data_IF_366765953619
#
_entry.id   IF_366765953619
#
_cell.length_a   1.000
_cell.length_b   1.000
_cell.length_c   1.000
_cell.angle_alpha   90.00
_cell.angle_beta   90.00
_cell.angle_gamma   90.00
#
_symmetry.space_group_name_H-M   'P 1'
#
loop_
_entity.id
_entity.type
_entity.pdbx_description
1 polymer ?
#
# COMPACT_ATOMS: atom_id res chain seq x y z
N UNK A 1 -22.17 -72.39 25.64
CA UNK A 1 -21.53 -71.94 24.56
C UNK A 1 -22.08 -70.30 24.77
N UNK A 2 -20.74 -69.85 25.19
CA UNK A 2 -20.00 -68.37 25.16
C UNK A 2 -20.27 -67.54 24.26
N UNK A 3 -20.87 -66.43 24.72
CA UNK A 3 -21.42 -65.26 23.25
C UNK A 3 -20.32 -64.40 23.20
N UNK A 4 -19.24 -64.22 22.33
CA UNK A 4 -18.55 -63.30 21.92
C UNK A 4 -19.16 -62.29 21.73
N UNK A 5 -19.37 -60.97 22.02
CA UNK A 5 -19.51 -59.51 21.23
C UNK A 5 -18.77 -58.70 20.90
N UNK A 6 -18.54 -58.97 19.93
CA UNK A 6 -17.21 -58.36 19.36
C UNK A 6 -17.67 -57.14 19.28
N UNK A 7 -17.47 -55.91 19.82
CA UNK A 7 -17.52 -55.12 20.19
C UNK A 7 -16.40 -53.85 18.28
N UNK A 8 -17.35 -53.69 17.57
CA UNK A 8 -16.09 -53.09 16.73
C UNK A 8 -15.91 -51.02 16.77
N UNK A 9 -15.07 -50.81 17.36
CA UNK A 9 -14.23 -50.01 17.86
C UNK A 9 -13.98 -48.85 16.18
N UNK A 10 -15.52 -48.33 15.91
CA UNK A 10 -14.48 -47.50 14.63
C UNK A 10 -14.05 -46.20 15.31
N UNK A 11 -12.96 -45.98 14.45
CA UNK A 11 -11.67 -45.12 14.34
C UNK A 11 -12.35 -43.67 13.69
N UNK A 12 -12.68 -42.96 14.12
CA UNK A 12 -13.05 -41.72 13.59
C UNK A 12 -11.93 -41.25 13.28
N UNK A 13 -11.33 -41.44 12.19
CA UNK A 13 -10.07 -41.12 12.02
C UNK A 13 -10.34 -38.58 11.29
N UNK A 14 -10.57 -38.50 12.59
CA UNK A 14 -10.43 -36.56 12.39
C UNK A 14 -9.04 -35.92 11.21
N UNK A 15 -9.39 -35.80 10.24
CA UNK A 15 -8.77 -35.20 8.82
C UNK A 15 -8.61 -33.92 9.47
N UNK A 16 -7.66 -33.58 10.34
CA UNK A 16 -6.95 -32.22 10.82
C UNK A 16 -6.47 -31.56 9.39
N UNK A 17 -7.20 -30.69 8.76
CA UNK A 17 -6.53 -30.14 7.78
C UNK A 17 -6.00 -29.18 8.19
N UNK A 18 -4.88 -28.78 8.45
CA UNK A 18 -3.74 -27.72 8.87
C UNK A 18 -3.92 -26.25 7.85
N UNK A 19 -4.22 -25.14 8.49
CA UNK A 19 -4.15 -23.98 7.94
C UNK A 19 -3.78 -23.93 6.29
N UNK A 20 -4.46 -23.96 4.84
CA UNK A 20 -3.83 -24.27 3.98
C UNK A 20 -2.64 -23.07 3.37
N UNK A 21 -1.75 -23.57 3.65
CA UNK A 21 0.01 -23.15 3.53
C UNK A 21 0.15 -22.53 1.96
N UNK A 22 -0.98 -23.23 0.91
CA UNK A 22 -0.61 -23.31 -0.61
C UNK A 22 -0.59 -22.05 -0.95
N UNK A 23 -1.89 -21.44 -0.16
CA UNK A 23 -2.11 -19.78 -0.50
C UNK A 23 -1.47 -19.52 -0.26
N UNK A 24 -1.08 -19.07 0.89
CA UNK A 24 0.12 -17.82 1.35
C UNK A 24 1.68 -18.16 0.39
N UNK A 25 2.12 -19.21 -0.19
CA UNK A 25 3.00 -19.27 -0.81
C UNK A 25 2.64 -18.77 -2.39
N UNK A 26 1.49 -19.39 -2.90
CA UNK A 26 0.97 -19.06 -3.89
C UNK A 26 0.97 -17.34 -4.28
N UNK A 27 0.17 -16.35 -2.95
CA UNK A 27 0.61 -14.97 -2.53
C UNK A 27 2.23 -14.54 -3.14
N UNK A 28 3.12 -15.40 -2.24
CA UNK A 28 4.56 -14.76 -2.32
C UNK A 28 4.79 -14.83 -3.74
N UNK A 29 4.73 -16.27 -3.96
CA UNK A 29 5.35 -16.29 -5.58
C UNK A 29 4.62 -15.12 -6.58
N UNK A 30 3.16 -14.85 -6.18
CA UNK A 30 2.69 -13.89 -7.62
C UNK A 30 3.86 -12.24 -7.04
N UNK A 31 4.93 -12.05 -6.33
CA UNK A 31 5.32 -10.92 -5.44
C UNK A 31 6.48 -10.53 -7.01
N UNK A 32 6.50 -9.60 -7.57
CA UNK A 32 7.57 -9.04 -8.43
C UNK A 32 8.53 -8.12 -8.38
N UNK A 33 9.40 -8.65 -7.81
CA UNK A 33 10.82 -7.31 -7.96
C UNK A 33 11.46 -6.76 -8.95
N UNK A 34 10.97 -7.15 -9.90
CA UNK A 34 10.85 -6.02 -11.24
C UNK A 34 9.76 -5.47 -11.58
N UNK A 35 8.34 -5.41 -10.98
CA UNK A 35 7.66 -4.61 -10.86
C UNK A 35 7.94 -3.17 -9.59
N UNK A 36 8.57 -3.93 -8.66
CA UNK A 36 8.81 -3.37 -7.49
C UNK A 36 10.02 -2.09 -7.50
N UNK A 37 11.16 -2.53 -8.48
CA UNK A 37 12.03 -2.35 -9.06
C UNK A 37 11.57 -0.51 -9.70
N UNK A 38 11.23 -1.30 -10.71
CA UNK A 38 10.05 0.07 -11.71
C UNK A 38 9.48 1.21 -11.16
N UNK A 39 8.86 0.56 -10.06
CA UNK A 39 8.01 1.76 -9.18
C UNK A 39 8.67 2.53 -8.55
N UNK A 40 10.28 2.14 -8.03
CA UNK A 40 11.08 2.65 -7.28
C UNK A 40 11.78 3.67 -8.11
N UNK A 41 11.88 3.15 -9.37
CA UNK A 41 12.14 4.20 -10.46
C UNK A 41 11.43 5.56 -10.79
N UNK A 42 10.99 5.16 -10.73
CA UNK A 42 9.32 5.69 -11.32
C UNK A 42 9.33 7.21 -10.03
N UNK A 43 8.89 6.63 -9.67
CA UNK A 43 9.25 7.56 -7.52
C UNK A 43 10.75 8.29 -7.57
N UNK A 44 11.95 8.16 -8.02
CA UNK A 44 13.29 8.66 -8.08
C UNK A 44 12.98 9.93 -9.11
N UNK A 45 12.59 9.13 -10.14
CA UNK A 45 12.44 9.79 -11.43
C UNK A 45 11.49 11.27 -11.28
N UNK A 46 11.27 11.56 -10.18
CA UNK A 46 10.30 12.97 -9.88
C UNK A 46 11.07 13.88 -9.33
N UNK A 47 12.15 13.36 -9.43
CA UNK A 47 13.52 14.14 -8.99
C UNK A 47 13.54 14.66 -7.35
N UNK A 48 12.47 15.52 -6.70
CA UNK A 48 12.19 15.74 -5.33
C UNK A 48 10.46 15.59 -5.37
N UNK A 49 10.25 14.95 -4.26
CA UNK A 49 8.86 14.48 -3.58
C UNK A 49 8.71 15.36 -2.46
N UNK A 50 9.38 16.33 -2.11
CA UNK A 50 9.04 17.08 -0.97
C UNK A 50 7.86 17.39 -0.52
N UNK A 51 6.78 17.24 0.58
CA UNK A 51 6.01 18.00 0.69
C UNK A 51 5.15 18.86 -0.01
N UNK A 52 6.17 19.84 0.30
CA UNK A 52 5.96 21.37 -0.26
C UNK A 52 6.67 21.36 -1.97
N UNK A 53 6.70 20.79 -2.62
CA UNK A 53 7.70 20.93 -4.11
C UNK A 53 6.60 21.30 -4.57
N UNK A 54 6.89 21.22 -5.72
CA UNK A 54 5.85 21.49 -6.95
C UNK A 54 4.48 20.67 -7.04
N UNK A 55 3.22 20.97 -7.43
CA UNK A 55 2.13 20.54 -7.57
C UNK A 55 1.45 20.71 -8.81
N UNK A 56 1.78 21.07 -9.41
CA UNK A 56 1.51 21.72 -11.20
C UNK A 56 2.05 20.99 -12.50
N UNK A 57 3.47 20.13 -12.29
CA UNK A 57 3.90 19.60 -12.97
C UNK A 57 3.43 17.90 -13.09
N UNK A 58 3.64 17.98 -14.45
CA UNK A 58 3.21 16.66 -14.63
C UNK A 58 4.52 15.48 -14.27
N UNK A 59 5.37 15.98 -14.82
CA UNK A 59 7.26 14.94 -14.47
C UNK A 59 7.80 14.83 -13.39
N UNK A 60 7.17 15.95 -12.05
CA UNK A 60 8.52 16.94 -11.12
C UNK A 60 7.40 17.22 -9.63
N UNK A 61 7.83 16.88 -8.66
CA UNK A 61 7.34 17.25 -7.07
C UNK A 61 6.14 15.97 -6.98
N UNK A 62 5.97 16.51 -5.45
CA UNK A 62 5.01 15.73 -4.71
C UNK A 62 3.61 15.60 -6.08
N UNK A 63 3.39 16.88 -6.58
CA UNK A 63 2.34 17.11 -7.27
C UNK A 63 2.02 15.69 -8.49
N UNK A 64 2.90 15.51 -8.79
CA UNK A 64 3.39 14.53 -9.64
C UNK A 64 3.18 13.34 -9.22
N UNK A 65 4.19 13.26 -8.18
CA UNK A 65 4.41 11.73 -7.70
C UNK A 65 2.46 11.08 -6.94
N UNK A 66 1.94 12.19 -6.20
CA UNK A 66 0.77 11.42 -6.03
C UNK A 66 -0.45 11.06 -7.10
N UNK A 67 -0.63 11.77 -8.19
CA UNK A 67 -1.22 11.63 -9.37
C UNK A 67 -0.71 10.28 -9.96
N UNK A 68 0.49 10.09 -10.16
CA UNK A 68 0.92 8.63 -10.03
C UNK A 68 0.46 7.07 -9.91
N UNK A 69 0.64 7.64 -8.07
CA UNK A 69 0.47 6.45 -7.18
C UNK A 69 -0.98 6.57 -7.36
N UNK A 70 -1.86 7.47 -7.48
CA UNK A 70 -3.52 7.22 -7.11
C UNK A 70 -3.83 6.36 -8.43
N UNK A 71 -3.30 6.75 -9.71
CA UNK A 71 -3.52 6.30 -11.07
C UNK A 71 -2.91 4.74 -10.82
N UNK A 72 -1.82 4.35 -10.40
CA UNK A 72 -1.13 3.20 -10.37
C UNK A 72 -2.96 2.05 -9.44
N UNK A 73 -2.94 2.94 -8.04
CA UNK A 73 -4.55 2.13 -7.59
C UNK A 73 -5.04 2.26 -8.29
N UNK A 74 -5.75 2.52 -9.42
CA UNK A 74 -7.30 2.73 -9.91
C UNK A 74 -6.81 1.89 -11.03
N UNK A 75 -5.29 1.34 -11.79
CA UNK A 75 -5.37 0.21 -12.65
C UNK A 75 -5.39 -0.99 -11.85
N UNK A 76 -4.79 -1.03 -10.62
CA UNK A 76 -5.02 -2.18 -9.93
C UNK A 76 -6.47 -2.41 -9.97
N UNK A 77 -6.70 -1.43 -9.24
CA UNK A 77 -8.49 -1.64 -9.16
C UNK A 77 -9.47 -1.90 -10.48
N UNK A 78 -8.94 -1.76 -11.39
CA UNK A 78 -9.79 -1.70 -13.21
C UNK A 78 -9.04 -3.50 -13.15
N UNK A 79 -8.13 -3.92 -12.52
CA UNK A 79 -7.16 -5.05 -13.11
C UNK A 79 -8.44 -6.09 -12.15
N UNK A 80 -9.37 -6.03 -10.83
CA UNK A 80 -9.77 -6.97 -9.66
C UNK A 80 -11.31 -6.54 -9.75
N UNK A 81 -12.03 -6.00 -11.11
CA UNK A 81 -12.99 -5.59 -11.59
C UNK A 81 -13.88 -4.47 -10.39
N UNK A 82 -12.72 -3.10 -10.31
CA UNK A 82 -13.29 -2.25 -9.62
C UNK A 82 -13.41 -2.50 -7.88
N UNK A 83 -12.39 -3.44 -7.61
CA UNK A 83 -12.15 -3.77 -6.02
C UNK A 83 -11.67 -2.67 -4.94
N UNK A 84 -11.06 -1.80 -5.71
CA UNK A 84 -10.64 -1.01 -4.51
C UNK A 84 -11.50 0.51 -4.42
N UNK A 85 -11.76 1.09 -3.83
CA UNK A 85 -11.69 2.53 -3.60
C UNK A 85 -10.81 3.08 -3.29
N UNK A 86 -10.90 4.30 -4.37
CA UNK A 86 -9.32 5.15 -4.16
C UNK A 86 -9.60 6.47 -4.16
N UNK A 87 -9.12 7.20 -3.30
CA UNK A 87 -9.15 8.71 -3.39
C UNK A 87 -8.30 9.43 -2.39
N UNK A 88 -8.26 10.57 -2.10
CA UNK A 88 -7.28 11.51 -1.52
C UNK A 88 -7.88 11.78 -0.32
N UNK A 89 -7.17 11.69 1.07
CA UNK A 89 -7.16 12.48 2.17
C UNK A 89 -6.57 13.66 2.02
N UNK A 90 -6.82 14.67 2.56
CA UNK A 90 -5.88 16.26 2.46
C UNK A 90 -6.41 16.76 3.78
N UNK A 91 -5.16 17.67 3.80
CA UNK A 91 -5.48 18.59 4.99
C UNK A 91 -4.52 20.23 4.78
N UNK A 92 -5.36 21.20 5.39
CA UNK A 92 -4.22 22.06 4.96
C UNK A 92 -3.41 22.74 5.81
N UNK A 93 -2.06 23.05 5.82
CA UNK A 93 -1.15 23.35 7.11
C UNK A 93 -0.89 24.66 6.30
N UNK A 94 -0.67 25.76 7.18
CA UNK A 94 0.16 26.76 6.81
C UNK A 94 1.36 27.42 7.71
N UNK A 95 2.12 28.30 7.01
CA UNK A 95 3.57 29.06 7.35
C UNK A 95 3.49 29.65 9.13
N UNK A 96 2.11 30.02 9.17
CA UNK A 96 1.74 31.46 10.45
C UNK A 96 2.39 30.15 11.67
N UNK A 97 3.18 30.26 12.17
CA UNK A 97 3.85 30.04 13.25
C UNK A 97 4.51 29.02 13.65
N UNK A 98 4.82 27.96 12.19
CA UNK A 98 5.20 26.86 11.65
C UNK A 98 6.47 27.06 11.50
N UNK A 99 7.80 26.56 12.19
CA UNK A 99 8.90 26.41 11.56
C UNK A 99 8.94 25.60 10.48
N UNK A 100 8.77 24.69 10.38
CA UNK A 100 8.69 23.44 9.51
C UNK A 100 7.72 23.42 8.27
N UNK A 101 6.85 24.31 7.89
CA UNK A 101 6.90 24.11 7.19
C UNK A 101 6.87 25.76 6.39
N UNK A 102 7.40 25.38 4.66
CA UNK A 102 8.05 26.67 4.18
C UNK A 102 7.25 27.79 3.46
N UNK A 103 6.00 27.14 3.18
CA UNK A 103 4.81 28.10 3.00
C UNK A 103 3.41 27.07 2.98
N UNK A 104 2.38 28.21 3.19
CA UNK A 104 1.24 27.53 2.94
C UNK A 104 0.94 25.83 1.61
N UNK A 105 0.46 24.81 2.13
CA UNK A 105 0.11 23.74 1.23
C UNK A 105 -0.91 22.91 1.81
N UNK A 106 -1.43 22.20 0.76
CA UNK A 106 -1.94 21.09 0.95
C UNK A 106 -0.90 20.10 1.51
N UNK A 107 -1.18 18.74 2.41
CA UNK A 107 -0.19 17.86 2.79
C UNK A 107 -1.38 16.62 2.06
N UNK A 108 -1.39 15.82 0.94
CA UNK A 108 -2.47 15.03 0.50
C UNK A 108 -2.17 13.70 0.37
N UNK A 109 -2.35 12.80 1.24
CA UNK A 109 -2.10 10.98 1.12
C UNK A 109 -3.19 10.51 -0.11
N UNK A 110 -2.37 9.24 -0.46
CA UNK A 110 -3.70 8.68 -1.58
C UNK A 110 -3.75 7.30 -0.57
N UNK A 111 -5.42 7.04 -0.67
CA UNK A 111 -5.96 6.14 0.01
C UNK A 111 -6.38 5.40 -0.79
N UNK A 112 -5.91 3.89 -0.57
CA UNK A 112 -6.31 2.34 -1.49
C UNK A 112 -7.51 1.82 -0.60
N UNK A 113 -8.44 1.42 -0.64
CA UNK A 113 -9.70 0.73 0.59
C UNK A 113 -10.14 -0.35 -0.18
N UNK A 114 -9.66 -1.62 0.17
CA UNK A 114 -9.80 -3.17 -0.32
C UNK A 114 -11.19 -3.48 1.12
N UNK A 115 -12.43 -3.80 0.72
CA UNK A 115 -13.45 -4.00 1.26
C UNK A 115 -13.39 -5.04 2.23
N UNK A 116 -13.51 -5.58 3.38
CA UNK A 116 -13.65 -6.79 3.61
C UNK A 116 -14.83 -7.24 3.24
N UNK A 117 -15.09 -8.65 3.77
CA UNK A 117 -16.29 -9.75 3.60
C UNK A 117 -17.23 -9.48 4.28
N UNK A 118 -16.40 -9.56 5.80
CA UNK A 118 -16.70 -10.02 7.25
C UNK A 118 -17.23 -8.94 8.29
N UNK A 119 -15.65 -7.96 8.54
CA UNK A 119 -15.37 -7.17 9.05
C UNK A 119 -14.92 -5.61 8.63
N UNK A 120 -15.82 -5.16 7.92
CA UNK A 120 -16.02 -3.61 6.55
C UNK A 120 -15.62 -3.00 7.95
N UNK A 121 -15.06 -2.55 9.00
CA UNK A 121 -14.84 -1.33 9.57
C UNK A 121 -13.65 -1.92 10.55
N UNK A 122 -12.78 -3.29 10.35
CA UNK A 122 -11.86 -3.49 10.88
C UNK A 122 -10.53 -3.33 9.85
N UNK A 123 -10.01 -2.52 9.83
CA UNK A 123 -8.85 -2.40 9.28
C UNK A 123 -7.52 -2.62 9.06
N UNK A 124 -6.77 -3.38 8.43
CA UNK A 124 -5.37 -3.83 8.47
C UNK A 124 -4.72 -2.56 7.25
N UNK A 125 -3.71 -1.89 7.75
CA UNK A 125 -2.60 -0.68 6.83
C UNK A 125 -1.80 -1.13 6.60
N UNK A 126 -1.25 -0.97 5.02
CA UNK A 126 -0.23 -1.69 4.92
C UNK A 126 0.58 0.39 4.27
N UNK A 127 1.27 1.14 4.32
CA UNK A 127 1.40 2.11 4.51
C UNK A 127 3.01 2.40 3.68
N UNK A 128 3.22 3.35 2.75
CA UNK A 128 4.66 3.77 2.48
C UNK A 128 4.49 5.21 2.17
N UNK A 129 5.86 6.23 2.82
CA UNK A 129 5.86 7.49 2.51
C UNK A 129 5.71 8.00 0.85
N UNK A 130 5.06 8.77 0.57
CA UNK A 130 5.22 8.98 -0.82
C UNK A 130 6.86 10.40 -0.71
N UNK A 131 6.36 11.12 0.00
CA UNK A 131 7.55 12.16 0.27
C UNK A 131 9.05 11.84 0.12
N UNK A 132 10.04 12.70 -0.17
CA UNK A 132 11.69 12.86 0.20
C UNK A 132 12.13 13.71 0.49
N UNK A 133 12.81 14.56 0.79
CA UNK A 133 13.59 15.37 1.42
C UNK A 133 14.88 15.55 1.16
N UNK A 134 15.92 16.55 1.34
CA UNK A 134 16.82 16.83 1.24
C UNK A 134 17.72 16.69 2.44
N UNK A 135 18.30 17.12 2.87
CA UNK A 135 19.29 17.18 3.85
C UNK A 135 18.78 17.94 5.00
N UNK A 136 18.29 19.57 4.48
CA UNK A 136 17.47 20.46 4.96
C UNK A 136 16.28 20.50 4.64
N UNK A 137 15.27 20.75 5.68
CA UNK A 137 14.25 20.45 5.89
C UNK A 137 13.30 20.64 5.14
N UNK A 138 13.83 22.39 5.13
CA UNK A 138 13.21 23.60 4.04
C UNK A 138 13.57 23.47 2.58
N UNK A 139 14.23 22.91 2.02
CA UNK A 139 14.42 22.58 1.33
C UNK A 139 13.68 21.89 0.22
N UNK A 140 12.50 21.96 -0.63
CA UNK A 140 11.48 20.73 -1.43
C UNK A 140 11.98 21.76 -3.13
N UNK A 141 13.33 22.06 -3.42
CA UNK A 141 13.71 22.42 -4.90
C UNK A 141 14.72 21.10 -5.16
N UNK A 142 15.56 21.32 -4.48
CA UNK A 142 16.59 19.97 -4.62
C UNK A 142 16.28 18.96 -4.92
N UNK A 143 17.24 18.16 -5.73
CA UNK A 143 16.54 16.63 -6.00
C UNK A 143 16.92 15.85 -4.94
N UNK A 144 15.97 14.95 -4.55
CA UNK A 144 16.15 14.12 -3.23
C UNK A 144 15.16 13.06 -4.14
N UNK A 145 16.05 12.15 -4.06
CA UNK A 145 15.74 10.45 -5.31
C UNK A 145 14.77 10.15 -4.25
N UNK A 146 14.57 9.92 -2.61
CA UNK A 146 14.12 9.43 -1.79
C UNK A 146 14.20 7.60 -2.29
N UNK A 147 15.26 6.67 -3.17
CA UNK A 147 14.78 5.57 -3.63
C UNK A 147 14.34 4.45 -2.60
N UNK A 148 15.72 4.33 -1.48
CA UNK A 148 15.57 3.84 -0.61
C UNK A 148 13.95 4.14 0.26
N UNK A 149 14.44 5.52 1.34
CA UNK A 149 13.30 6.30 1.96
C UNK A 149 12.78 7.54 1.22
N UNK A 150 11.14 7.25 0.90
CA UNK A 150 10.64 5.81 0.95
C UNK A 150 9.87 5.10 -0.31
N UNK A 151 10.61 5.84 -1.48
CA UNK A 151 10.18 5.56 -2.58
C UNK A 151 9.88 3.59 -2.48
N UNK A 152 10.88 3.16 -1.91
CA UNK A 152 11.16 1.39 -1.85
C UNK A 152 9.55 0.61 -0.95
N UNK A 153 9.44 1.53 -0.04
CA UNK A 153 7.93 0.77 0.85
C UNK A 153 6.80 1.50 0.14
N UNK A 154 6.82 2.36 -0.25
CA UNK A 154 5.74 3.29 -1.42
C UNK A 154 5.10 2.33 -2.63
N UNK A 155 6.49 1.58 -3.38
CA UNK A 155 6.23 0.27 -4.28
C UNK A 155 6.23 -0.80 -3.99
N UNK A 156 6.72 -1.18 -2.09
CA UNK A 156 5.96 -2.20 -1.51
C UNK A 156 4.47 -2.35 -0.98
N UNK A 157 3.72 -0.88 -1.12
CA UNK A 157 2.73 -1.39 -0.36
C UNK A 157 2.04 -1.34 -2.23
N UNK A 158 2.35 -0.82 -3.18
CA UNK A 158 1.41 -1.23 -4.46
C UNK A 158 1.21 -2.13 -4.97
N UNK A 159 2.63 -2.72 -4.66
CA UNK A 159 2.68 -4.10 -5.10
C UNK A 159 2.27 -5.19 -4.09
N UNK A 160 1.97 -5.06 -3.05
CA UNK A 160 1.17 -5.64 -2.08
C UNK A 160 -0.47 -5.32 -2.50
N UNK A 161 -0.82 -3.65 -2.79
CA UNK A 161 -2.17 -3.36 -3.30
C UNK A 161 -2.93 -4.51 -4.86
N UNK A 162 -1.67 -4.89 -5.94
CA UNK A 162 -1.58 -5.85 -6.94
C UNK A 162 -1.74 -6.80 -6.81
N UNK A 163 -1.21 -7.46 -5.31
CA UNK A 163 -1.11 -8.92 -5.61
C UNK A 163 -2.20 -9.32 -4.74
N UNK A 164 -2.24 -8.41 -3.29
CA UNK A 164 -3.76 -8.66 -2.60
C UNK A 164 -4.90 -8.38 -3.20
N UNK A 165 -5.49 -7.57 -4.17
CA UNK A 165 -6.65 -7.25 -4.60
C UNK A 165 -7.41 -8.68 -5.57
N UNK A 166 -6.41 -9.99 -5.55
CA UNK A 166 -7.04 -10.52 -6.43
C UNK A 166 -7.87 -11.72 -5.31
N UNK A 167 -7.80 -11.35 -4.06
CA UNK A 167 -8.08 -12.33 -2.68
C UNK A 167 -9.34 -11.51 -2.29
N UNK A 168 -9.68 -12.27 -1.44
CA UNK A 168 -11.36 -11.66 -0.75
C UNK A 168 -10.68 -12.05 0.90
N UNK A 169 -10.56 -11.08 1.75
CA UNK A 169 -10.13 -10.82 2.62
C UNK A 169 -11.93 -10.64 3.83
N UNK A 170 -11.74 -11.41 5.22
CA UNK A 170 -12.94 -11.24 6.03
C UNK A 170 -12.52 -9.51 6.65
N UNK A 171 -10.98 -8.82 6.71
CA UNK A 171 -11.32 -7.45 7.39
C UNK A 171 -10.83 -6.69 6.04
N UNK A 172 -11.01 -5.33 5.83
CA UNK A 172 -10.59 -4.45 4.85
C UNK A 172 -9.27 -4.23 4.79
N UNK A 173 -8.56 -4.29 4.02
CA UNK A 173 -6.94 -3.59 3.92
C UNK A 173 -6.93 -2.04 3.47
N UNK A 174 -6.25 -1.58 4.15
CA UNK A 174 -6.10 -0.12 3.42
C UNK A 174 -4.90 0.07 3.08
N UNK A 175 -4.57 0.32 1.78
CA UNK A 175 -3.13 0.53 0.68
C UNK A 175 -2.60 2.21 1.08
N UNK A 176 -1.85 2.21 1.66
CA UNK A 176 -1.70 3.83 1.68
C UNK A 176 -0.29 4.56 1.30
N UNK A 177 -0.50 5.58 0.67
CA UNK A 177 0.62 6.75 0.10
C UNK A 177 0.20 8.05 1.78
N UNK A 178 1.13 7.67 2.04
CA UNK A 178 1.36 8.90 3.41
C UNK A 178 2.35 10.43 2.57
N UNK A 179 2.07 11.51 3.41
CA UNK A 179 2.69 12.70 2.98
C UNK A 179 3.59 13.52 4.24
N UNK A 180 4.27 14.17 4.50
CA UNK A 180 4.37 14.80 5.33
C UNK A 180 5.30 14.25 6.69
N UNK A 181 6.25 13.09 6.50
CA UNK A 181 7.12 12.24 7.62
C UNK A 181 7.92 13.77 7.79
#
# INVERSE_FOLDING_TARGET
MKNISLSILLLVSTLLSAQNQQEIYTIIDSVSSQRIKKDIKTLVDFGTRNTFSDTISNTRGIGAARRWIKQEFETISKNCNTCLEVFYQKDFVTKEGNSRVPHDAWVVNVVAVQKGTKYPNRYIIMSGDIDSRASDTMDFTTDAPGANDNASGMAGTLEAARVLSSYSFESSIVYLGLSGE
#
